data_IF_280178742572
#
_entry.id   IF_280178742572
#
_cell.length_a   1.000
_cell.length_b   1.000
_cell.length_c   1.000
_cell.angle_alpha   90.00
_cell.angle_beta   90.00
_cell.angle_gamma   90.00
#
_symmetry.space_group_name_H-M   'P 1'
#
loop_
_entity.id
_entity.type
_entity.pdbx_description
1 polymer ?
#
# COMPACT_ATOMS: atom_id res chain seq x y z
N UNK A 1 -3.95 -9.42 0.28
CA UNK A 1 -2.93 -8.04 0.77
C UNK A 1 -2.74 -9.14 1.85
N UNK A 2 -1.12 -9.49 2.21
CA UNK A 2 -0.82 -9.84 3.31
C UNK A 2 -0.66 -8.62 4.29
N UNK A 3 -0.24 -9.16 5.65
CA UNK A 3 -0.34 -8.15 7.03
C UNK A 3 0.64 -7.27 6.80
N UNK A 4 1.93 -7.12 6.26
CA UNK A 4 2.71 -6.20 6.16
C UNK A 4 2.25 -5.04 4.77
N UNK A 5 1.48 -5.54 3.64
CA UNK A 5 0.79 -4.56 2.83
C UNK A 5 -0.10 -3.71 3.46
N UNK A 6 -0.75 -5.01 4.72
CA UNK A 6 -1.78 -3.91 4.98
C UNK A 6 -1.62 -2.63 5.84
N UNK A 7 -0.25 -2.78 7.00
CA UNK A 7 0.26 -1.46 7.23
C UNK A 7 0.42 -0.85 6.74
N UNK A 8 1.59 -0.83 5.54
CA UNK A 8 2.00 0.04 4.73
C UNK A 8 0.47 1.09 4.27
N UNK A 9 -0.49 0.38 3.65
CA UNK A 9 -1.35 1.23 3.28
C UNK A 9 -2.39 1.65 4.10
N UNK A 10 -2.01 1.65 5.45
CA UNK A 10 -3.46 2.01 6.40
C UNK A 10 -2.06 3.80 6.71
N UNK A 11 -1.24 3.45 6.73
CA UNK A 11 -0.57 3.78 7.22
C UNK A 11 -0.16 4.97 6.04
N UNK A 12 -0.31 4.78 4.63
CA UNK A 12 -0.40 5.67 3.80
C UNK A 12 -1.64 6.60 3.54
N UNK A 13 -2.72 6.11 3.89
CA UNK A 13 -4.53 6.68 4.43
C UNK A 13 -3.95 7.76 5.10
N UNK A 14 -3.52 7.40 6.15
CA UNK A 14 -3.26 8.86 7.52
C UNK A 14 -2.57 9.75 6.99
N UNK A 15 -1.19 8.97 6.76
CA UNK A 15 -0.65 10.33 5.60
C UNK A 15 -0.67 11.05 5.49
N UNK A 16 -1.56 11.09 3.56
CA UNK A 16 -1.89 11.64 2.96
C UNK A 16 -3.14 12.59 3.47
N UNK A 17 -4.06 11.70 4.29
CA UNK A 17 -5.34 12.38 4.71
C UNK A 17 -5.63 13.00 6.11
N UNK A 18 -4.19 13.20 6.89
CA UNK A 18 -3.97 13.47 8.19
C UNK A 18 -5.12 14.53 8.72
N UNK A 19 -4.88 15.57 7.79
CA UNK A 19 -5.62 16.72 8.13
C UNK A 19 -7.34 15.94 8.42
N UNK A 20 -8.02 15.79 7.52
CA UNK A 20 -9.09 15.09 7.48
C UNK A 20 -9.81 13.66 8.53
N UNK A 21 -8.27 13.00 8.24
CA UNK A 21 -9.07 11.50 9.91
C UNK A 21 -9.30 11.97 11.16
N UNK A 22 -8.04 13.36 11.66
CA UNK A 22 -7.91 13.98 12.71
C UNK A 22 -9.05 14.66 13.05
N UNK A 23 -10.03 15.17 12.60
CA UNK A 23 -10.79 15.88 13.03
C UNK A 23 -11.48 14.94 13.11
N UNK A 24 -12.18 13.70 12.49
CA UNK A 24 -13.12 12.99 12.90
C UNK A 24 -12.63 11.67 13.84
N UNK A 25 -11.37 11.84 14.43
CA UNK A 25 -10.41 11.55 15.85
C UNK A 25 -10.36 9.57 14.77
N UNK A 26 -10.40 9.34 13.23
CA UNK A 26 -10.13 8.31 12.65
C UNK A 26 -8.56 7.71 12.34
N UNK A 27 -7.93 8.77 12.71
CA UNK A 27 -6.32 9.19 12.29
C UNK A 27 -5.55 8.62 13.07
N UNK A 28 -6.12 7.28 14.10
CA UNK A 28 -5.45 6.93 15.29
C UNK A 28 -5.90 5.19 15.03
N UNK A 29 -6.31 4.85 14.00
CA UNK A 29 -6.26 3.36 14.02
C UNK A 29 -5.49 2.86 13.02
N UNK A 30 -4.44 2.02 13.46
CA UNK A 30 -3.34 1.65 13.06
C UNK A 30 -3.92 -0.02 12.79
N UNK A 31 -3.22 -0.53 11.42
CA UNK A 31 -3.38 -1.78 10.81
C UNK A 31 -3.52 -2.91 12.36
N UNK A 32 -2.00 -3.10 12.83
CA UNK A 32 -2.51 -4.20 14.25
C UNK A 32 -3.74 -3.93 14.71
N UNK A 33 -4.38 -2.42 15.58
CA UNK A 33 -5.39 -2.60 16.17
C UNK A 33 -6.89 -2.69 15.31
N UNK A 34 -6.68 -2.72 14.22
CA UNK A 34 -7.83 -3.36 13.28
C UNK A 34 -7.58 -4.60 13.07
N UNK A 35 -7.05 -5.16 13.19
CA UNK A 35 -6.51 -6.73 13.41
C UNK A 35 -6.56 -7.71 14.36
N UNK A 36 -6.64 -6.45 15.78
CA UNK A 36 -7.24 -7.01 17.21
C UNK A 36 -8.89 -6.58 17.34
N UNK A 37 -8.98 -6.58 16.21
CA UNK A 37 -11.01 -5.83 16.25
C UNK A 37 -10.93 -4.57 17.05
N UNK A 38 -9.90 -3.62 17.32
CA UNK A 38 -10.23 -2.50 17.81
C UNK A 38 -9.89 -1.41 16.85
N UNK A 39 -10.57 -1.38 16.00
CA UNK A 39 -11.33 -0.48 15.03
C UNK A 39 -11.66 -1.07 13.28
N UNK A 40 -11.38 -0.19 12.43
CA UNK A 40 -11.86 -0.68 11.09
C UNK A 40 -11.06 -0.05 10.28
N UNK A 41 -10.24 -0.87 9.05
CA UNK A 41 -9.06 -0.19 8.21
C UNK A 41 -10.30 0.94 7.01
N UNK A 42 -9.15 1.97 6.54
CA UNK A 42 -9.79 2.68 5.90
C UNK A 42 -10.76 2.20 4.64
N UNK A 43 -10.28 0.90 4.37
CA UNK A 43 -10.68 0.64 3.10
C UNK A 43 -11.78 -0.62 3.22
N UNK A 44 -11.94 -0.89 4.56
CA UNK A 44 -13.56 -1.09 4.94
C UNK A 44 -14.55 -0.94 4.34
N UNK A 45 -14.59 0.75 4.81
CA UNK A 45 -15.71 1.88 3.92
C UNK A 45 -15.08 1.96 2.88
N UNK A 46 -14.25 2.56 2.40
CA UNK A 46 -13.87 2.87 1.23
C UNK A 46 -13.31 1.54 0.15
N UNK A 47 -14.38 0.74 0.04
CA UNK A 47 -14.15 -0.27 -0.55
C UNK A 47 -13.94 -0.44 -2.43
N UNK A 48 -14.18 0.67 -2.49
CA UNK A 48 -13.63 1.25 -4.19
C UNK A 48 -12.44 1.61 -3.99
N UNK A 49 -11.22 1.95 -3.56
CA UNK A 49 -10.05 2.49 -3.10
C UNK A 49 -9.10 1.41 -4.16
N UNK A 50 -8.03 1.64 -4.82
CA UNK A 50 -7.24 0.97 -5.50
C UNK A 50 -6.47 0.00 -4.49
N UNK A 51 -6.63 -1.05 -4.74
CA UNK A 51 -5.96 -2.41 -3.77
C UNK A 51 -7.09 -2.99 -2.74
N UNK A 52 -8.28 -2.43 -2.99
CA UNK A 52 -9.51 -3.19 -1.88
C UNK A 52 -9.87 -4.27 -3.07
N UNK A 53 -11.28 -3.85 -2.98
CA UNK A 53 -12.05 -4.80 -4.36
C UNK A 53 -11.97 -4.50 -5.72
N UNK A 54 -11.13 -3.24 -5.70
CA UNK A 54 -10.83 -2.94 -7.51
C UNK A 54 -9.53 -3.16 -7.49
N UNK A 55 -9.09 -4.15 -8.54
CA UNK A 55 -7.11 -4.54 -8.66
C UNK A 55 -7.34 -3.71 -10.32
N UNK A 56 -5.71 -3.38 -10.56
CA UNK A 56 -5.76 -3.60 -12.16
C UNK A 56 -5.17 -2.03 -11.85
N UNK A 57 -4.07 -2.05 -13.18
CA UNK A 57 -3.19 -0.80 -13.26
C UNK A 57 -3.93 0.12 -13.32
N UNK A 58 -4.89 0.05 -14.55
CA UNK A 58 -5.64 1.53 -14.36
C UNK A 58 -6.05 1.97 -13.54
N UNK A 59 -6.34 0.93 -11.86
CA UNK A 59 -7.16 1.30 -10.71
C UNK A 59 -6.69 3.17 -10.09
N UNK A 60 -5.07 2.76 -10.17
CA UNK A 60 -4.32 3.37 -9.65
C UNK A 60 -3.03 4.21 -10.99
N UNK A 61 -3.75 5.22 -11.68
CA UNK A 61 -3.28 5.90 -13.02
C UNK A 61 -2.45 7.30 -12.04
N UNK A 62 -0.50 6.95 -12.64
CA UNK A 62 0.06 7.61 -12.38
C UNK A 62 0.24 7.30 -11.08
N UNK A 63 -0.16 6.28 -9.61
CA UNK A 63 0.65 5.93 -8.59
C UNK A 63 2.21 6.35 -8.47
N UNK A 64 2.51 7.06 -7.49
CA UNK A 64 4.03 6.87 -7.28
C UNK A 64 4.29 5.34 -6.54
N UNK A 65 4.84 4.75 -6.98
CA UNK A 65 5.25 3.18 -6.84
C UNK A 65 7.13 3.91 -6.09
N UNK A 66 7.48 3.23 -4.96
CA UNK A 66 9.09 3.62 -4.70
C UNK A 66 9.86 2.54 -5.79
N UNK A 67 10.40 3.54 -7.31
CA UNK A 67 11.71 3.14 -7.54
C UNK A 67 12.44 2.41 -6.61
N UNK A 68 12.48 0.77 -6.94
CA UNK A 68 13.68 -0.02 -6.08
C UNK A 68 14.48 0.43 -7.13
N UNK A 69 15.86 1.09 -6.98
CA UNK A 69 17.41 1.10 -7.94
C UNK A 69 17.63 -0.54 -7.55
N UNK A 70 17.74 -1.11 -6.80
CA UNK A 70 17.82 -2.52 -6.48
C UNK A 70 16.78 -3.32 -6.28
N UNK A 71 16.51 -3.99 -6.78
CA UNK A 71 15.31 -4.79 -6.44
C UNK A 71 15.64 -6.13 -5.68
N UNK A 72 14.95 -6.34 -4.47
CA UNK A 72 15.28 -7.22 -3.53
C UNK A 72 15.69 -8.36 -3.38
N UNK A 73 16.47 -9.05 -2.91
CA UNK A 73 16.90 -10.40 -2.57
C UNK A 73 15.62 -11.14 -2.75
N UNK A 74 14.14 -11.01 -2.95
CA UNK A 74 13.57 -11.46 -3.07
C UNK A 74 12.58 -11.45 -4.58
N UNK A 75 13.52 -10.95 -5.67
CA UNK A 75 13.14 -11.03 -6.84
C UNK A 75 13.54 -12.41 -7.51
N UNK A 76 12.28 -12.61 -8.75
CA UNK A 76 12.95 -13.87 -9.59
C UNK A 76 14.13 -13.95 -9.80
N UNK A 77 15.36 -14.61 -10.34
CA UNK A 77 16.50 -14.37 -11.21
C UNK A 77 16.53 -13.98 -12.36
N UNK A 78 15.30 -14.05 -12.75
CA UNK A 78 15.27 -13.94 -14.18
C UNK A 78 14.89 -12.54 -14.54
N UNK A 79 13.91 -11.98 -13.61
CA UNK A 79 13.96 -10.29 -13.76
C UNK A 79 14.87 -9.63 -13.63
N UNK A 80 16.15 -10.20 -12.42
CA UNK A 80 17.41 -9.61 -12.36
C UNK A 80 18.10 -9.62 -13.26
N UNK A 81 18.17 -10.48 -14.53
CA UNK A 81 18.88 -10.57 -15.54
C UNK A 81 18.74 -10.23 -16.46
N UNK A 82 17.66 -10.11 -16.70
CA UNK A 82 17.32 -8.86 -17.97
C UNK A 82 17.22 -7.72 -17.56
N UNK A 83 17.57 -7.25 -16.32
CA UNK A 83 17.70 -5.61 -16.14
C UNK A 83 19.19 -5.51 -16.59
N UNK A 84 20.11 -6.61 -16.10
CA UNK A 84 21.49 -6.60 -16.20
C UNK A 84 22.19 -6.14 -17.51
N UNK A 85 21.05 -6.78 -18.70
CA UNK A 85 21.64 -6.43 -19.66
C UNK A 85 20.80 -5.63 -20.74
N UNK A 86 20.10 -4.70 -19.91
CA UNK A 86 19.67 -3.37 -20.57
C UNK A 86 20.89 -2.46 -19.84
N UNK A 87 21.31 -2.52 -18.92
CA UNK A 87 22.01 -1.80 -18.50
C UNK A 87 23.49 -1.98 -19.19
N UNK A 88 24.05 -2.40 -20.20
CA UNK A 88 24.94 -2.34 -21.23
C UNK A 88 24.51 -1.78 -22.37
#
# INVERSE_FOLDING_TARGET
MHAPGQKVVQENCIRCHSTLVSEVRLGKVTAPMAHADNGKLCWECHREVPHSRVRGLNSAPHSPVPIIDDMGENTPQWIQDLIKTEKK
#
